data_IF_747285250155
#
_entry.id   IF_747285250155
#
_cell.length_a   1.000
_cell.length_b   1.000
_cell.length_c   1.000
_cell.angle_alpha   90.00
_cell.angle_beta   90.00
_cell.angle_gamma   90.00
#
_symmetry.space_group_name_H-M   'P 1'
#
loop_
_entity.id
_entity.type
_entity.pdbx_description
1 polymer ?
#
# COMPACT_ATOMS: atom_id res chain seq x y z
N UNK A 1 66.79 -46.40 -21.76
CA UNK A 1 67.93 -45.62 -20.43
C UNK A 1 67.15 -45.10 -19.50
N UNK A 2 67.22 -45.41 -18.56
CA UNK A 2 66.60 -45.08 -17.15
C UNK A 2 66.97 -43.69 -16.63
N UNK A 3 65.88 -42.47 -16.33
CA UNK A 3 66.26 -41.99 -15.33
C UNK A 3 64.63 -41.33 -14.25
N UNK A 4 64.51 -41.96 -13.15
CA UNK A 4 63.70 -41.75 -11.84
C UNK A 4 63.90 -40.33 -11.81
N UNK A 5 62.60 -39.71 -11.53
CA UNK A 5 62.56 -38.65 -10.59
C UNK A 5 61.61 -38.55 -9.18
N UNK A 6 62.20 -39.09 -8.42
CA UNK A 6 61.49 -38.67 -7.25
C UNK A 6 60.65 -37.81 -6.79
N UNK A 7 59.37 -37.85 -6.60
CA UNK A 7 58.16 -36.56 -6.10
C UNK A 7 57.79 -36.58 -4.60
N UNK A 8 58.27 -35.59 -4.23
CA UNK A 8 58.40 -35.38 -3.03
C UNK A 8 56.92 -34.99 -2.34
N UNK A 9 55.78 -35.80 -1.91
CA UNK A 9 54.76 -35.32 -1.01
C UNK A 9 55.39 -34.22 -0.14
N UNK A 10 54.97 -33.11 -0.02
CA UNK A 10 55.14 -32.28 1.14
C UNK A 10 53.35 -32.26 1.76
N UNK A 11 53.26 -32.99 2.83
CA UNK A 11 51.80 -32.79 3.92
C UNK A 11 52.15 -31.32 4.25
N UNK A 12 51.24 -30.62 3.89
CA UNK A 12 50.50 -29.45 4.83
C UNK A 12 49.42 -30.37 5.86
N UNK A 13 49.74 -30.38 6.93
CA UNK A 13 48.97 -29.55 8.16
C UNK A 13 48.34 -28.56 8.51
N UNK A 14 47.11 -28.24 7.95
CA UNK A 14 46.04 -27.15 8.57
C UNK A 14 45.95 -27.53 9.37
N UNK A 15 45.82 -26.42 10.54
CA UNK A 15 44.66 -26.34 12.15
C UNK A 15 43.98 -26.20 11.80
N UNK A 16 43.10 -27.16 12.51
CA UNK A 16 41.30 -27.39 12.22
C UNK A 16 41.17 -26.27 13.36
N UNK A 17 40.68 -25.54 13.31
CA UNK A 17 40.04 -24.25 14.14
C UNK A 17 38.77 -24.64 14.35
N UNK A 18 38.37 -25.00 15.52
CA UNK A 18 37.30 -25.62 16.02
C UNK A 18 36.63 -24.31 16.11
N UNK A 19 35.29 -23.90 15.27
CA UNK A 19 34.55 -22.79 15.79
C UNK A 19 33.61 -23.38 16.61
N UNK A 20 33.50 -22.02 17.56
CA UNK A 20 32.22 -22.60 18.89
C UNK A 20 31.02 -22.79 18.18
N UNK A 21 30.27 -24.02 18.02
CA UNK A 21 28.78 -24.33 17.87
C UNK A 21 28.21 -22.99 19.08
N UNK A 22 27.96 -21.95 18.40
CA UNK A 22 26.51 -21.00 19.06
C UNK A 22 25.55 -22.10 19.09
N UNK A 23 24.63 -22.94 20.32
CA UNK A 23 23.51 -23.16 20.52
C UNK A 23 22.98 -22.21 19.94
N UNK A 24 22.29 -22.23 19.53
CA UNK A 24 20.82 -21.57 18.80
C UNK A 24 19.77 -21.82 20.26
N UNK A 25 19.79 -20.70 20.96
CA UNK A 25 18.41 -21.08 21.87
C UNK A 25 17.03 -20.94 20.95
N UNK A 26 16.16 -21.78 20.96
CA UNK A 26 15.05 -22.37 20.89
C UNK A 26 14.31 -20.99 20.92
N UNK A 27 14.67 -20.25 20.33
CA UNK A 27 13.22 -18.77 19.96
C UNK A 27 11.92 -19.14 20.65
N UNK A 28 11.78 -18.74 21.54
CA UNK A 28 10.48 -19.19 22.11
C UNK A 28 9.15 -18.45 20.72
N UNK A 29 8.84 -18.88 20.36
CA UNK A 29 7.84 -18.85 19.18
C UNK A 29 6.98 -17.63 20.68
N UNK A 30 6.95 -16.56 20.20
CA UNK A 30 5.58 -15.76 20.58
C UNK A 30 4.59 -16.29 20.86
N UNK A 31 3.94 -16.79 22.01
CA UNK A 31 2.65 -17.25 21.68
C UNK A 31 1.53 -16.15 21.18
N UNK A 32 1.09 -16.58 19.98
CA UNK A 32 0.42 -15.81 19.33
C UNK A 32 -1.03 -15.78 19.74
N UNK A 33 -1.14 -15.91 20.72
CA UNK A 33 -2.59 -15.36 21.45
C UNK A 33 -2.56 -14.11 20.97
N UNK A 34 -3.05 -13.35 20.02
CA UNK A 34 -4.01 -12.62 19.86
C UNK A 34 -4.98 -12.42 21.16
N UNK A 35 -4.71 -12.04 22.32
CA UNK A 35 -5.58 -11.15 22.97
C UNK A 35 -6.59 -10.60 22.90
N UNK A 36 -7.73 -10.80 22.32
CA UNK A 36 -8.74 -9.24 21.41
C UNK A 36 -8.25 -7.76 21.83
N UNK A 37 -7.38 -7.14 21.84
CA UNK A 37 -7.04 -5.65 22.17
C UNK A 37 -8.14 -5.21 22.51
N UNK A 38 -8.34 -4.50 23.55
CA UNK A 38 -8.96 -3.60 24.41
C UNK A 38 -9.65 -2.66 23.53
N UNK A 39 -11.51 -2.41 23.79
CA UNK A 39 -11.69 -1.51 23.30
C UNK A 39 -11.03 -0.28 23.10
N UNK A 40 -10.06 0.04 23.95
CA UNK A 40 -9.35 1.64 23.92
C UNK A 40 -8.21 1.37 23.07
N UNK A 41 -7.41 0.39 23.23
CA UNK A 41 -6.51 -0.15 22.03
C UNK A 41 -6.49 -0.22 20.95
N UNK A 42 -7.55 -0.39 20.39
CA UNK A 42 -8.13 -0.31 19.06
C UNK A 42 -8.66 1.37 18.63
N UNK A 43 -8.89 1.63 19.40
CA UNK A 43 -9.17 3.34 19.11
C UNK A 43 -7.98 4.21 19.25
N UNK A 44 -7.21 4.22 20.22
CA UNK A 44 -5.86 4.63 20.10
C UNK A 44 -4.80 4.08 18.69
N UNK A 45 -5.14 2.75 18.55
CA UNK A 45 -4.47 2.13 17.14
C UNK A 45 -5.16 3.21 16.16
N UNK A 46 -6.10 2.99 15.70
CA UNK A 46 -6.96 3.36 15.18
C UNK A 46 -6.73 5.06 15.02
N UNK A 47 -6.52 6.02 15.52
CA UNK A 47 -6.04 7.22 16.15
C UNK A 47 -5.03 7.18 15.50
N UNK A 48 -3.79 6.78 15.81
CA UNK A 48 -2.21 6.17 15.47
C UNK A 48 -2.41 6.28 13.77
N UNK A 49 -2.80 5.21 13.28
CA UNK A 49 -3.28 5.09 11.80
C UNK A 49 -3.81 6.53 11.04
N UNK A 50 -4.56 7.16 11.72
CA UNK A 50 -5.15 8.41 11.21
C UNK A 50 -4.14 9.43 10.93
N UNK A 51 -3.58 9.59 12.04
CA UNK A 51 -2.39 11.10 12.31
C UNK A 51 -1.19 10.72 11.38
N UNK A 52 -0.59 9.09 10.89
CA UNK A 52 0.13 8.63 9.86
C UNK A 52 -0.26 9.09 8.83
N UNK A 53 -1.47 8.91 7.98
CA UNK A 53 -1.80 8.95 6.98
C UNK A 53 -2.06 10.51 6.73
N UNK A 54 -2.36 11.24 7.60
CA UNK A 54 -2.69 12.97 7.93
C UNK A 54 -0.93 13.51 7.60
N UNK A 55 -0.10 13.06 8.26
CA UNK A 55 1.77 13.13 7.94
C UNK A 55 1.90 12.88 6.72
N UNK A 56 1.44 11.73 5.77
CA UNK A 56 1.83 11.99 4.41
C UNK A 56 0.56 12.56 3.93
N UNK A 57 0.15 14.10 3.83
CA UNK A 57 -1.12 14.92 3.57
C UNK A 57 -1.98 14.12 2.65
N UNK A 58 -2.33 12.83 3.24
CA UNK A 58 -3.50 11.90 3.49
C UNK A 58 -5.05 12.56 3.89
N UNK A 59 -5.80 12.83 3.59
CA UNK A 59 -7.21 13.32 4.33
C UNK A 59 -8.04 11.88 4.44
N UNK A 60 -8.01 11.65 5.80
CA UNK A 60 -8.99 10.05 5.92
C UNK A 60 -10.26 10.60 5.74
N UNK A 61 -11.70 9.81 5.81
CA UNK A 61 -12.79 10.08 5.29
C UNK A 61 -13.40 10.01 7.24
N UNK A 62 -14.45 10.15 7.00
CA UNK A 62 -15.10 10.67 8.55
C UNK A 62 -15.25 9.55 9.22
N UNK A 63 -15.73 8.57 8.79
CA UNK A 63 -15.54 7.39 9.51
C UNK A 63 -15.12 6.09 8.76
N UNK A 64 -14.66 4.90 9.57
CA UNK A 64 -14.03 3.64 8.54
C UNK A 64 -15.62 3.05 8.33
N UNK A 65 -15.71 1.96 7.39
CA UNK A 65 -16.20 0.92 6.75
C UNK A 65 -15.64 -0.01 6.91
N UNK A 66 -16.59 -1.10 6.90
CA UNK A 66 -16.18 -2.64 6.80
C UNK A 66 -17.10 -3.60 6.48
N UNK A 67 -17.20 -4.47 5.60
CA UNK A 67 -17.12 -5.59 5.02
C UNK A 67 -17.14 -6.82 6.25
N UNK A 68 -18.72 -7.42 6.19
CA UNK A 68 -18.61 -8.69 7.05
C UNK A 68 -18.09 -10.29 6.22
N UNK A 69 -18.02 -11.27 6.21
CA UNK A 69 -17.89 -12.47 6.02
C UNK A 69 -16.73 -12.57 4.84
N UNK A 70 -15.85 -11.67 5.28
CA UNK A 70 -14.27 -11.64 4.14
C UNK A 70 -13.28 -12.42 4.24
N UNK A 71 -13.18 -12.63 5.87
CA UNK A 71 -12.15 -12.95 5.90
C UNK A 71 -12.03 -14.35 6.70
N UNK A 72 -11.29 -15.21 6.82
CA UNK A 72 -11.58 -16.58 8.06
C UNK A 72 -10.20 -16.11 9.48
N UNK A 73 -10.94 -16.43 10.54
CA UNK A 73 -10.25 -15.87 11.56
C UNK A 73 -10.64 -14.72 12.41
N UNK A 74 -11.63 -13.63 12.31
CA UNK A 74 -12.01 -12.89 13.02
C UNK A 74 -13.72 -12.91 13.24
N UNK A 75 -13.80 -11.95 13.90
CA UNK A 75 -15.73 -12.73 14.73
C UNK A 75 -16.23 -11.94 13.35
N UNK A 76 -17.26 -12.46 12.78
CA UNK A 76 -18.20 -12.38 11.63
C UNK A 76 -16.93 -12.06 10.25
N UNK A 77 -16.13 -12.88 10.32
CA UNK A 77 -14.92 -12.59 9.23
C UNK A 77 -15.08 -10.48 8.79
N UNK A 78 -15.29 -9.86 9.74
CA UNK A 78 -14.94 -8.44 9.60
C UNK A 78 -13.43 -7.91 8.82
N UNK A 79 -13.75 -7.42 7.62
CA UNK A 79 -12.65 -6.34 7.28
C UNK A 79 -12.98 -5.17 7.04
N UNK A 80 -12.20 -4.36 7.87
CA UNK A 80 -12.39 -2.82 7.88
C UNK A 80 -12.07 -2.01 7.40
N UNK A 81 -12.18 -1.07 6.81
CA UNK A 81 -11.37 -0.06 5.75
C UNK A 81 -11.87 1.38 6.04
N UNK A 82 -10.78 2.42 5.49
CA UNK A 82 -10.52 3.87 5.20
C UNK A 82 -10.45 4.24 3.73
N UNK A 83 -11.77 5.20 3.53
CA UNK A 83 -11.61 5.81 2.21
C UNK A 83 -10.45 6.90 2.67
N UNK A 84 -9.61 7.58 1.67
CA UNK A 84 -8.67 8.74 2.10
C UNK A 84 -8.90 9.35 0.58
N UNK A 85 -8.31 10.65 0.57
CA UNK A 85 -8.40 11.75 -0.36
C UNK A 85 -7.38 12.41 -0.17
N UNK A 86 -6.80 12.59 -1.26
CA UNK A 86 -5.23 13.41 -1.34
C UNK A 86 -5.38 14.18 -2.60
N UNK A 87 -5.53 15.48 -2.17
CA UNK A 87 -5.57 16.92 -3.14
C UNK A 87 -4.19 16.99 -3.49
N UNK A 88 -4.39 17.13 -4.96
CA UNK A 88 -2.85 17.35 -5.76
C UNK A 88 -2.28 18.42 -5.90
N UNK A 89 -1.51 18.95 -6.29
CA UNK A 89 -0.68 17.89 -6.35
C UNK A 89 0.38 16.79 -5.04
N UNK A 90 -0.10 16.03 -5.17
CA UNK A 90 0.17 14.40 -4.01
C UNK A 90 1.24 13.62 -5.09
N UNK A 91 2.39 13.04 -4.11
CA UNK A 91 3.20 13.21 -2.65
C UNK A 91 3.75 14.85 -2.97
N UNK A 92 3.88 15.75 -2.36
CA UNK A 92 3.92 17.49 -1.55
C UNK A 92 5.61 17.56 -1.37
N UNK A 93 6.19 16.17 -0.88
CA UNK A 93 7.29 16.22 -0.94
C UNK A 93 8.22 15.50 -2.56
N UNK A 94 8.02 16.41 -3.64
CA UNK A 94 8.43 15.79 -4.84
C UNK A 94 10.33 15.92 -4.98
N UNK A 95 10.22 14.47 -5.41
CA UNK A 95 11.59 14.72 -5.97
C UNK A 95 11.20 15.23 -7.31
N UNK A 96 11.88 16.96 -7.27
CA UNK A 96 11.71 17.23 -8.67
C UNK A 96 12.57 17.01 -9.26
N UNK A 97 12.67 16.17 -10.74
CA UNK A 97 13.26 16.11 -11.78
C UNK A 97 12.96 17.19 -12.22
N UNK A 98 14.24 18.05 -13.30
CA UNK A 98 13.00 18.89 -14.06
C UNK A 98 12.96 18.45 -15.46
N UNK A 99 11.55 18.61 -15.36
CA UNK A 99 10.60 17.89 -16.49
C UNK A 99 10.09 16.81 -16.65
N UNK A 100 9.57 16.47 -15.09
CA UNK A 100 9.09 15.09 -14.70
C UNK A 100 7.99 15.57 -13.93
N UNK A 101 6.38 15.02 -13.90
CA UNK A 101 6.21 15.37 -13.02
C UNK A 101 5.66 13.96 -12.78
N UNK A 102 5.96 13.64 -11.59
CA UNK A 102 5.82 12.06 -10.81
C UNK A 102 4.89 12.21 -9.63
N UNK A 103 4.40 12.98 -9.84
CA UNK A 103 3.01 13.11 -8.71
C UNK A 103 1.39 11.96 -9.07
N UNK A 104 0.89 11.67 -8.42
CA UNK A 104 -0.01 10.55 -8.23
C UNK A 104 -1.16 11.08 -8.34
N UNK A 105 -1.44 12.61 -7.89
CA UNK A 105 -2.33 13.09 -8.26
C UNK A 105 -1.85 14.79 -8.98
N UNK A 106 -2.35 15.36 -10.08
CA UNK A 106 -2.01 16.68 -10.18
C UNK A 106 -2.78 17.83 -9.96
N UNK A 107 -2.22 18.89 -9.98
CA UNK A 107 -2.83 19.96 -9.59
C UNK A 107 -4.62 19.91 -10.11
N UNK A 108 -5.34 20.45 -9.26
CA UNK A 108 -6.60 20.11 -9.51
C UNK A 108 -7.33 19.03 -9.54
N UNK A 109 -6.55 17.89 -9.09
CA UNK A 109 -6.94 16.64 -9.21
C UNK A 109 -7.26 16.09 -7.84
N UNK A 110 -8.00 15.37 -7.31
CA UNK A 110 -7.81 14.42 -6.05
C UNK A 110 -7.95 12.88 -6.41
N UNK A 111 -6.48 12.31 -5.85
CA UNK A 111 -6.47 11.04 -5.68
C UNK A 111 -7.36 10.01 -4.58
N UNK A 112 -8.51 9.00 -5.05
CA UNK A 112 -9.14 8.64 -3.99
C UNK A 112 -8.86 7.94 -3.88
N UNK A 113 -8.56 7.11 -2.41
CA UNK A 113 -7.78 5.31 -2.21
C UNK A 113 -8.76 4.82 -1.55
N UNK A 114 -9.10 3.95 -1.67
CA UNK A 114 -9.47 2.95 -0.64
C UNK A 114 -8.44 1.92 0.22
N UNK A 115 -8.57 1.31 1.28
CA UNK A 115 -7.65 0.65 2.07
C UNK A 115 -8.07 0.10 3.11
N UNK A 116 -8.48 -1.49 2.49
CA UNK A 116 -9.55 -2.74 3.46
C UNK A 116 -7.82 -3.18 4.00
N UNK A 117 -8.22 -3.60 5.22
CA UNK A 117 -7.14 -4.37 6.31
C UNK A 117 -7.80 -6.04 6.34
N UNK A 118 -6.89 -6.58 5.84
CA UNK A 118 -7.16 -8.27 6.37
C UNK A 118 -7.39 -8.89 4.97
N UNK A 119 -7.10 -8.14 3.77
CA UNK A 119 -7.64 -8.47 2.66
C UNK A 119 -6.18 -8.73 2.18
N UNK A 120 -6.51 -10.18 1.60
CA UNK A 120 -4.94 -10.61 0.87
C UNK A 120 -4.66 -10.03 -0.30
N UNK A 121 -3.40 -10.96 -1.28
CA UNK A 121 -3.09 -9.92 -2.94
C UNK A 121 -4.36 -9.85 -4.03
N UNK A 122 -4.51 -8.64 -4.27
CA UNK A 122 -5.48 -8.77 -5.80
C UNK A 122 -5.69 -9.76 -6.17
N UNK A 123 -7.07 -10.16 -6.66
CA UNK A 123 -7.68 -11.17 -7.31
C UNK A 123 -7.16 -10.42 -9.09
N UNK A 124 -7.67 -11.20 -10.19
CA UNK A 124 -6.94 -11.42 -11.26
C UNK A 124 -8.23 -10.01 -11.87
N UNK A 125 -9.26 -9.98 -11.05
CA UNK A 125 -10.18 -8.89 -11.42
C UNK A 125 -10.41 -7.88 -10.14
N UNK A 126 -9.59 -6.62 -10.53
CA UNK A 126 -9.78 -5.94 -9.16
C UNK A 126 -10.62 -4.62 -9.07
N UNK A 127 -12.04 -4.94 -10.35
CA UNK A 127 -12.80 -4.58 -9.95
C UNK A 127 -13.95 -4.29 -9.50
N UNK A 128 -14.71 -3.24 -8.99
CA UNK A 128 -16.01 -3.25 -8.05
C UNK A 128 -16.30 -2.04 -6.97
N UNK A 129 -15.06 -1.43 -6.39
CA UNK A 129 -15.35 -0.37 -6.13
C UNK A 129 -15.30 1.21 -6.54
N UNK A 130 -16.19 1.84 -6.25
CA UNK A 130 -16.41 3.04 -6.89
C UNK A 130 -16.21 4.52 -6.28
N UNK A 131 -16.06 5.31 -6.23
CA UNK A 131 -16.24 6.90 -5.83
C UNK A 131 -17.06 7.62 -6.69
N UNK A 132 -18.20 8.18 -5.94
CA UNK A 132 -19.00 9.43 -6.14
C UNK A 132 -18.67 10.69 -5.71
N UNK A 133 -18.64 11.21 -6.15
CA UNK A 133 -17.88 12.64 -5.79
C UNK A 133 -18.72 14.16 -6.77
N UNK A 134 -18.60 15.10 -5.76
CA UNK A 134 -19.25 16.76 -6.21
C UNK A 134 -18.22 17.85 -5.58
N UNK A 135 -17.69 18.75 -6.39
CA UNK A 135 -17.48 19.79 -5.74
C UNK A 135 -18.12 20.64 -6.09
N UNK A 136 -18.28 21.46 -4.42
CA UNK A 136 -18.97 22.59 -3.94
C UNK A 136 -18.30 23.45 -4.09
N UNK A 137 -17.79 23.84 -4.78
CA UNK A 137 -16.70 25.06 -5.42
C UNK A 137 -17.28 25.44 -7.02
N UNK A 138 -16.82 24.29 -7.51
CA UNK A 138 -17.21 24.67 -9.03
C UNK A 138 -18.22 23.22 -9.90
N UNK A 139 -19.41 23.21 -8.96
CA UNK A 139 -20.39 22.27 -9.00
C UNK A 139 -19.69 21.03 -10.04
N UNK A 140 -18.74 20.84 -10.75
CA UNK A 140 -18.54 19.24 -10.85
C UNK A 140 -18.62 18.09 -10.39
N UNK A 141 -19.10 17.25 -10.54
CA UNK A 141 -19.35 15.65 -9.98
C UNK A 141 -19.63 14.44 -10.92
N UNK A 142 -19.32 13.53 -10.48
CA UNK A 142 -19.17 11.89 -11.10
C UNK A 142 -18.94 10.94 -10.25
N UNK A 143 -18.96 10.14 -11.07
CA UNK A 143 -18.41 8.80 -10.31
C UNK A 143 -17.13 8.24 -11.21
N UNK A 144 -16.37 7.14 -10.56
CA UNK A 144 -15.08 7.27 -11.23
C UNK A 144 -15.31 5.68 -10.12
N UNK A 145 -14.41 4.28 -11.60
CA UNK A 145 -14.25 3.26 -11.10
C UNK A 145 -13.04 3.24 -10.58
N UNK A 146 -12.62 2.24 -9.11
CA UNK A 146 -11.50 3.01 -8.14
C UNK A 146 -10.75 1.17 -9.10
N UNK A 147 -9.37 1.34 -9.85
CA UNK A 147 -8.43 0.25 -10.13
C UNK A 147 -7.35 0.34 -8.94
N UNK A 148 -6.47 -1.11 -9.09
CA UNK A 148 -5.85 -1.70 -7.98
C UNK A 148 -4.40 -0.46 -8.39
N UNK A 149 -3.73 -0.46 -6.81
CA UNK A 149 -2.89 0.82 -6.48
C UNK A 149 -1.40 0.25 -7.85
N UNK A 150 -1.52 -0.73 -8.33
CA UNK A 150 -0.82 -0.59 -9.76
C UNK A 150 -0.17 0.51 -10.88
N UNK A 151 -1.90 0.42 -11.37
CA UNK A 151 -2.71 1.13 -11.52
C UNK A 151 -1.72 3.00 -11.28
N UNK A 152 -1.78 3.14 -10.56
CA UNK A 152 -1.83 4.49 -10.25
C UNK A 152 0.15 4.86 -9.97
N UNK A 153 1.13 3.65 -9.59
CA UNK A 153 2.23 3.32 -9.87
C UNK A 153 2.75 3.48 -11.10
N UNK A 154 2.14 2.87 -12.30
CA UNK A 154 2.48 3.01 -13.17
C UNK A 154 2.47 4.15 -13.96
N UNK A 155 1.14 5.01 -13.67
CA UNK A 155 0.88 6.52 -14.08
C UNK A 155 2.06 7.01 -13.68
N UNK A 156 2.39 7.37 -12.56
CA UNK A 156 3.52 8.07 -11.79
C UNK A 156 4.48 8.26 -12.89
N UNK A 157 5.20 6.88 -13.04
CA UNK A 157 6.32 6.31 -13.91
C UNK A 157 6.01 7.23 -15.58
N UNK A 158 6.51 8.31 -16.19
CA UNK A 158 6.41 8.82 -17.49
C UNK A 158 7.00 7.95 -18.33
N UNK A 159 6.03 7.96 -19.69
CA UNK A 159 6.38 7.24 -20.69
C UNK A 159 8.00 7.78 -21.28
N UNK A 160 8.36 9.15 -21.26
CA UNK A 160 9.86 9.79 -20.91
C UNK A 160 10.79 8.89 -20.03
N UNK A 161 10.54 8.07 -19.45
CA UNK A 161 11.59 7.39 -18.31
C UNK A 161 11.73 6.65 -19.13
N UNK A 162 13.58 6.63 -19.51
CA UNK A 162 14.01 5.55 -20.50
C UNK A 162 13.95 3.69 -19.77
N UNK A 163 13.78 3.52 -20.86
CA UNK A 163 13.25 1.79 -20.81
C UNK A 163 14.47 1.21 -19.40
N UNK A 164 16.00 1.38 -19.38
CA UNK A 164 17.06 0.65 -18.54
C UNK A 164 16.47 1.59 -17.00
N UNK A 165 15.65 2.22 -17.22
CA UNK A 165 15.84 2.89 -15.67
C UNK A 165 14.33 3.09 -15.14
N UNK A 166 13.20 2.62 -16.36
CA UNK A 166 12.24 2.40 -15.57
C UNK A 166 11.75 0.99 -14.80
N UNK A 167 12.35 0.15 -14.66
CA UNK A 167 11.73 -0.85 -13.64
C UNK A 167 12.20 -0.24 -12.31
N UNK A 168 13.62 0.57 -12.19
CA UNK A 168 14.08 0.69 -10.93
C UNK A 168 13.23 2.14 -10.40
N UNK A 169 12.73 3.10 -11.46
CA UNK A 169 11.69 3.75 -10.77
C UNK A 169 10.24 3.88 -10.31
N UNK A 170 9.78 2.42 -10.87
CA UNK A 170 8.64 2.15 -10.51
C UNK A 170 8.74 1.06 -9.18
N UNK A 171 9.91 0.48 -8.68
CA UNK A 171 10.41 0.19 -7.59
C UNK A 171 10.27 0.89 -6.55
N UNK A 172 11.05 1.91 -6.81
CA UNK A 172 10.75 2.83 -5.55
C UNK A 172 9.50 3.64 -5.98
N UNK A 173 8.77 3.97 -6.48
CA UNK A 173 7.80 4.14 -6.61
C UNK A 173 6.66 3.31 -5.46
N UNK A 174 6.53 1.85 -5.67
CA UNK A 174 5.99 0.89 -5.21
C UNK A 174 6.35 0.75 -3.48
N UNK A 175 7.73 0.96 -3.46
CA UNK A 175 8.31 0.66 -2.07
C UNK A 175 7.73 2.15 -1.33
N UNK A 176 8.09 3.08 -1.75
CA UNK A 176 7.06 4.43 -0.87
C UNK A 176 5.61 4.22 0.01
N UNK A 177 5.03 3.89 -1.35
CA UNK A 177 3.62 3.36 -1.05
C UNK A 177 3.17 2.18 -0.23
N UNK A 178 4.05 1.15 -0.24
CA UNK A 178 4.01 0.28 0.67
C UNK A 178 4.80 0.38 2.05
N UNK A 179 5.43 1.68 2.37
CA UNK A 179 5.66 1.80 3.25
C UNK A 179 4.42 2.51 4.56
N UNK A 180 3.40 2.79 3.86
CA UNK A 180 2.51 3.21 4.31
C UNK A 180 0.94 2.66 4.32
N UNK A 181 1.01 1.79 2.97
CA UNK A 181 -0.08 1.33 3.01
C UNK A 181 -0.15 -0.49 2.86
N UNK A 182 -1.10 -1.32 3.16
CA UNK A 182 -1.17 -2.67 3.40
C UNK A 182 -1.18 -3.22 1.66
N UNK A 183 -0.59 -4.53 1.85
CA UNK A 183 -0.04 -5.00 0.45
C UNK A 183 -1.24 -5.16 -0.33
N UNK A 184 -2.42 -5.12 0.28
CA UNK A 184 -3.44 -6.21 -1.08
C UNK A 184 -4.99 -5.65 -0.59
N UNK A 185 -5.75 -5.48 -1.66
CA UNK A 185 -6.95 -5.20 -1.91
C UNK A 185 -7.25 -3.70 -1.86
N UNK A 186 -5.83 -2.64 -2.09
CA UNK A 186 -6.45 -1.23 -2.03
C UNK A 186 -6.63 -0.79 -3.22
N UNK A 187 -7.26 0.37 -3.58
CA UNK A 187 -8.22 0.56 -4.33
C UNK A 187 -7.80 2.41 -4.79
N UNK A 188 -7.18 2.43 -6.23
CA UNK A 188 -7.20 4.33 -5.92
C UNK A 188 -7.88 4.25 -7.31
N UNK A 189 -7.90 5.77 -7.40
CA UNK A 189 -8.45 6.76 -8.65
C UNK A 189 -8.13 8.22 -9.01
N UNK A 190 -7.43 8.72 -9.79
CA UNK A 190 -7.41 10.45 -9.62
C UNK A 190 -8.17 10.44 -10.58
N UNK A 191 -8.34 11.71 -9.94
CA UNK A 191 -10.01 12.38 -10.39
C UNK A 191 -9.88 13.73 -10.62
N UNK A 192 -9.90 14.75 -11.57
CA UNK A 192 -10.00 15.68 -12.28
C UNK A 192 -11.27 16.77 -11.45
N UNK A 193 -11.05 17.11 -10.45
CA UNK A 193 -12.18 17.48 -9.22
C UNK A 193 -12.44 18.73 -9.55
N UNK A 194 -11.13 19.63 -10.26
CA UNK A 194 -10.76 20.70 -9.71
C UNK A 194 -10.69 21.42 -8.19
N UNK A 195 -9.90 22.97 -8.55
CA UNK A 195 -10.44 23.39 -7.08
C UNK A 195 -11.48 23.22 -6.21
N UNK A 196 -11.40 23.21 -5.29
CA UNK A 196 -12.69 23.82 -4.14
C UNK A 196 -12.51 22.88 -3.08
N UNK A 197 -13.49 22.68 -2.47
CA UNK A 197 -14.16 21.85 -1.22
C UNK A 197 -15.12 20.39 -2.16
N UNK A 198 -14.27 19.10 -2.49
CA UNK A 198 -14.84 18.03 -2.62
C UNK A 198 -15.54 17.31 -1.65
N UNK A 199 -16.77 16.87 -1.75
CA UNK A 199 -17.46 15.72 -1.15
C UNK A 199 -17.34 14.49 -1.99
N UNK A 200 -17.40 13.48 -1.12
CA UNK A 200 -16.63 12.20 -1.85
C UNK A 200 -17.41 10.87 -0.39
N UNK A 201 -18.27 10.03 -1.57
CA UNK A 201 -18.85 8.62 -1.09
C UNK A 201 -17.77 7.35 -1.62
N UNK A 202 -17.31 6.22 -1.34
CA UNK A 202 -16.55 5.10 -1.64
C UNK A 202 -17.77 4.31 -1.26
N UNK A 203 -18.12 2.88 -2.25
CA UNK A 203 -18.45 2.17 -1.99
C UNK A 203 -18.18 1.21 -2.74
N UNK A 204 -18.48 -0.26 -2.54
CA UNK A 204 -18.39 -1.50 -3.46
C UNK A 204 -17.55 -2.21 -2.79
N UNK A 205 -17.25 -3.15 -3.82
CA UNK A 205 -16.72 -4.68 -3.75
C UNK A 205 -15.10 -5.26 -3.82
N UNK A 206 -14.28 -5.37 -3.05
CA UNK A 206 -13.07 -6.05 -2.89
C UNK A 206 -13.09 -7.44 -2.91
N UNK A 207 -12.31 -8.21 -3.85
CA UNK A 207 -12.10 -9.48 -3.90
C UNK A 207 -11.16 -9.95 -2.77
N UNK A 208 -11.89 -10.96 -2.23
CA UNK A 208 -10.11 -11.33 -1.64
C UNK A 208 -10.92 -12.99 -1.80
N UNK A 209 -9.41 -13.67 -2.26
CA UNK A 209 -9.47 -15.04 -2.88
C UNK A 209 -10.65 -15.71 -3.23
N UNK A 210 -11.29 -14.77 -4.07
CA UNK A 210 -12.62 -15.47 -4.45
C UNK A 210 -13.65 -15.09 -3.56
N UNK A 211 -13.71 -14.24 -2.69
CA UNK A 211 -14.77 -14.38 -1.98
C UNK A 211 -14.85 -12.64 -2.07
N UNK A 212 -15.87 -12.20 -2.38
CA UNK A 212 -16.60 -11.00 -2.28
C UNK A 212 -16.67 -10.37 -1.60
N UNK A 213 -16.31 -8.84 -0.69
CA UNK A 213 -16.29 -8.17 0.56
C UNK A 213 -16.91 -6.52 0.21
N UNK A 214 -18.24 -6.67 0.12
CA UNK A 214 -19.26 -5.71 0.58
C UNK A 214 -18.72 -4.49 1.25
N UNK A 215 -18.23 -3.42 0.87
CA UNK A 215 -17.71 -2.41 2.06
C UNK A 215 -19.21 -1.29 1.61
N UNK A 216 -19.79 -1.04 3.14
CA UNK A 216 -20.57 0.05 2.63
C UNK A 216 -20.06 1.44 2.43
N UNK A 217 -20.59 2.63 2.19
CA UNK A 217 -20.80 3.45 1.63
C UNK A 217 -19.76 4.53 2.98
N UNK A 218 -18.39 4.86 2.93
CA UNK A 218 -17.90 5.82 4.04
C UNK A 218 -17.65 7.08 2.97
N UNK A 219 -17.85 8.26 3.72
CA UNK A 219 -17.84 9.69 3.07
C UNK A 219 -16.71 10.33 4.07
N UNK A 220 -16.20 11.33 2.80
CA UNK A 220 -14.74 12.53 2.89
C UNK A 220 -15.37 13.80 2.62
N UNK A 221 -14.49 14.68 2.98
CA UNK A 221 -14.45 15.97 2.45
C UNK A 221 -13.12 16.70 2.02
N UNK A 222 -13.07 17.00 1.57
CA UNK A 222 -11.24 17.14 0.73
C UNK A 222 -11.24 18.61 0.07
N UNK A 223 -10.54 19.63 0.84
CA UNK A 223 -10.08 20.75 0.45
C UNK A 223 -8.77 20.75 -1.13
N UNK A 224 -9.54 21.02 -1.76
CA UNK A 224 -8.49 20.99 -3.31
C UNK A 224 -7.61 22.84 -3.81
N UNK A 225 -6.51 22.44 -3.41
CA UNK A 225 -6.20 23.85 -3.75
C UNK A 225 -5.86 24.86 -5.20
#
# INVERSE_FOLDING_TARGET
MLRRCLALAAVLAAPLIALPSAAADPAVAPDARQEAAAPGDLLAAYQASMDRLRAFGMDPFIYPTAAAFCTSGSVLGMSPAVGVAMPGPWPRTTLTVPGLDLSAAKAGQTLFTFVPYGIGRDSAQPEGMRVAWINLGNGRSGIADMGPLSDIFRAMVPASVPAAVRPAAERAVRDFFFAALPAGGVRAVPVDTGSGTVLAAMFGTVDNGGVPCFFLPTIGVVAVP
#
